data_IF_540530517588
#
_entry.id   IF_540530517588
#
_cell.length_a   1.000
_cell.length_b   1.000
_cell.length_c   1.000
_cell.angle_alpha   90.00
_cell.angle_beta   90.00
_cell.angle_gamma   90.00
#
_symmetry.space_group_name_H-M   'P 1'
#
loop_
_entity.id
_entity.type
_entity.pdbx_description
1 polymer ?
#
# COMPACT_ATOMS: atom_id res chain seq x y z
N UNK A 1 2.05 -42.28 73.62
CA UNK A 1 1.24 -41.04 73.61
C UNK A 1 0.73 -40.94 72.32
N UNK A 2 -0.30 -42.07 72.13
CA UNK A 2 -1.27 -42.28 70.90
C UNK A 2 -2.42 -42.30 70.91
N UNK A 3 -3.02 -41.63 71.75
CA UNK A 3 -4.62 -41.59 72.64
C UNK A 3 -5.23 -40.09 73.27
N UNK A 4 -4.47 -39.29 73.01
CA UNK A 4 -4.87 -37.78 72.87
C UNK A 4 -4.91 -36.96 71.06
N UNK A 5 -4.74 -37.52 70.48
CA UNK A 5 -4.64 -36.99 68.95
C UNK A 5 -5.90 -37.31 68.28
N UNK A 6 -6.61 -38.39 68.46
CA UNK A 6 -7.78 -38.80 67.95
C UNK A 6 -8.98 -38.47 68.86
N UNK A 7 -8.62 -37.30 69.91
CA UNK A 7 -9.83 -37.13 70.65
C UNK A 7 -10.43 -35.57 70.48
N UNK A 8 -9.74 -34.64 69.43
CA UNK A 8 -9.92 -33.46 68.90
C UNK A 8 -10.32 -33.39 67.36
N UNK A 9 -10.68 -33.99 66.34
CA UNK A 9 -11.07 -34.45 65.25
C UNK A 9 -12.24 -34.32 65.17
N UNK A 10 -13.12 -35.36 66.66
CA UNK A 10 -14.43 -35.68 66.21
C UNK A 10 -15.51 -34.50 66.69
N UNK A 11 -14.80 -33.50 67.61
CA UNK A 11 -15.61 -32.19 67.78
C UNK A 11 -15.74 -31.04 67.26
N UNK A 12 -15.68 -30.87 65.63
CA UNK A 12 -15.71 -29.65 64.51
C UNK A 12 -16.49 -29.92 63.81
N UNK A 13 -17.36 -31.06 63.81
CA UNK A 13 -18.26 -31.11 62.46
C UNK A 13 -19.96 -31.07 62.86
N UNK A 14 -20.14 -30.60 64.01
CA UNK A 14 -21.29 -30.00 64.65
C UNK A 14 -21.72 -28.70 64.44
N UNK A 15 -22.86 -27.89 63.63
CA UNK A 15 -23.35 -26.73 63.64
C UNK A 15 -22.20 -26.00 62.60
N UNK A 16 -22.56 -25.81 60.82
CA UNK A 16 -24.16 -24.87 60.70
C UNK A 16 -24.49 -26.31 59.23
N UNK A 17 -25.46 -26.96 59.67
CA UNK A 17 -26.31 -27.66 58.46
C UNK A 17 -27.50 -26.07 58.31
N UNK A 18 -27.29 -25.20 57.27
CA UNK A 18 -28.43 -24.47 56.64
C UNK A 18 -28.40 -24.81 55.11
N UNK A 19 -28.21 -25.79 54.75
CA UNK A 19 -28.63 -26.18 53.12
C UNK A 19 -29.85 -26.82 53.25
N UNK A 20 -31.19 -26.22 52.92
CA UNK A 20 -32.54 -26.83 52.89
C UNK A 20 -32.97 -27.90 52.38
N UNK A 21 -33.27 -28.86 52.60
CA UNK A 21 -34.28 -30.03 52.60
C UNK A 21 -34.11 -30.66 51.11
N UNK A 22 -34.32 -31.59 50.50
CA UNK A 22 -33.87 -31.65 49.20
C UNK A 22 -35.55 -32.25 48.86
N UNK A 23 -36.04 -31.22 48.02
CA UNK A 23 -37.41 -30.94 47.18
C UNK A 23 -36.91 -31.89 46.31
N UNK A 24 -37.70 -33.45 46.76
CA UNK A 24 -38.27 -34.27 45.51
C UNK A 24 -37.13 -34.87 44.96
N UNK A 25 -37.21 -36.32 44.44
CA UNK A 25 -36.11 -36.80 43.21
C UNK A 25 -36.44 -36.01 42.21
N UNK A 26 -35.56 -35.32 41.60
CA UNK A 26 -35.56 -33.95 40.40
C UNK A 26 -36.31 -35.02 39.08
N UNK A 27 -35.72 -35.92 39.03
CA UNK A 27 -36.35 -36.65 37.88
C UNK A 27 -37.40 -36.99 37.52
N UNK A 28 -38.53 -37.08 39.05
CA UNK A 28 -39.66 -37.99 39.17
C UNK A 28 -40.83 -36.59 39.07
N UNK A 29 -39.85 -35.21 39.41
CA UNK A 29 -41.06 -34.19 38.85
C UNK A 29 -40.77 -34.14 37.75
N UNK A 30 -39.85 -34.01 36.73
CA UNK A 30 -39.55 -33.78 35.36
C UNK A 30 -40.58 -35.41 35.06
N UNK A 31 -40.58 -36.11 35.12
CA UNK A 31 -41.34 -37.26 34.73
C UNK A 31 -42.78 -36.95 35.03
N UNK A 32 -43.14 -36.22 35.48
CA UNK A 32 -45.02 -35.38 35.52
C UNK A 32 -45.02 -34.80 34.45
N UNK A 33 -43.84 -33.96 33.72
CA UNK A 33 -44.21 -33.10 32.72
C UNK A 33 -44.16 -33.86 31.55
N UNK A 34 -43.14 -34.87 31.31
CA UNK A 34 -42.92 -35.44 30.03
C UNK A 34 -41.69 -36.39 29.98
N UNK A 35 -40.56 -36.31 31.64
CA UNK A 35 -39.90 -36.33 31.50
C UNK A 35 -38.63 -36.31 30.67
N UNK A 36 -36.98 -36.57 30.78
CA UNK A 36 -35.90 -36.59 30.41
C UNK A 36 -35.96 -36.00 28.79
N UNK A 37 -37.01 -37.01 27.89
CA UNK A 37 -37.41 -36.88 26.91
C UNK A 37 -37.88 -35.34 25.99
N UNK A 38 -38.41 -35.01 27.28
CA UNK A 38 -38.85 -33.32 26.77
C UNK A 38 -37.86 -32.28 26.98
N UNK A 39 -36.80 -32.57 28.16
CA UNK A 39 -35.74 -31.78 27.75
C UNK A 39 -34.72 -31.92 26.76
N UNK A 40 -34.83 -33.18 25.85
CA UNK A 40 -33.96 -33.82 25.04
C UNK A 40 -34.66 -33.00 23.88
N UNK A 41 -35.98 -32.88 23.37
CA UNK A 41 -36.39 -31.32 22.59
C UNK A 41 -36.10 -29.87 22.36
N UNK A 42 -35.45 -29.51 24.03
CA UNK A 42 -35.81 -28.54 24.15
C UNK A 42 -34.09 -27.97 24.36
N UNK A 43 -33.06 -28.83 24.56
CA UNK A 43 -31.93 -28.60 24.94
C UNK A 43 -31.04 -29.10 23.76
N UNK A 44 -30.39 -28.92 22.84
CA UNK A 44 -29.69 -29.94 21.60
C UNK A 44 -28.19 -30.17 21.96
N UNK A 45 -28.44 -31.84 22.18
CA UNK A 45 -27.03 -32.23 22.61
C UNK A 45 -27.32 -32.98 24.20
N UNK A 46 -28.08 -32.45 24.56
CA UNK A 46 -28.80 -33.35 25.77
C UNK A 46 -29.16 -34.88 26.20
N UNK A 47 -28.98 -35.30 24.86
CA UNK A 47 -29.94 -36.53 24.13
C UNK A 47 -28.29 -37.55 24.84
N UNK A 48 -27.10 -37.59 25.11
CA UNK A 48 -25.96 -37.64 25.53
C UNK A 48 -25.69 -38.00 26.99
N UNK A 49 -26.87 -37.31 27.43
CA UNK A 49 -26.49 -37.05 28.82
C UNK A 49 -27.64 -37.60 29.87
N UNK A 50 -28.73 -38.64 28.72
CA UNK A 50 -30.30 -39.53 29.13
C UNK A 50 -29.61 -40.38 29.81
N UNK A 51 -30.67 -40.28 31.54
CA UNK A 51 -30.54 -41.24 32.68
C UNK A 51 -30.13 -42.68 31.70
N UNK A 52 -31.35 -42.89 30.57
CA UNK A 52 -32.00 -43.94 30.52
C UNK A 52 -30.74 -44.60 29.04
N UNK A 53 -30.01 -44.03 28.98
CA UNK A 53 -28.64 -44.39 27.83
C UNK A 53 -27.31 -44.37 28.65
N UNK A 54 -27.15 -45.43 29.71
CA UNK A 54 -25.90 -45.43 30.33
C UNK A 54 -24.40 -45.48 29.46
N UNK A 55 -24.15 -46.20 28.49
CA UNK A 55 -23.66 -46.78 27.77
C UNK A 55 -22.73 -45.56 27.05
N UNK A 56 -24.18 -44.21 26.39
CA UNK A 56 -23.79 -43.68 25.74
C UNK A 56 -23.21 -42.23 26.68
N UNK A 57 -23.62 -42.34 27.72
CA UNK A 57 -23.44 -41.27 29.09
C UNK A 57 -21.99 -41.45 29.40
N UNK A 58 -21.80 -42.38 30.07
CA UNK A 58 -20.50 -43.02 29.84
C UNK A 58 -19.13 -42.86 29.20
N UNK A 59 -19.23 -42.81 27.73
CA UNK A 59 -18.83 -42.65 26.54
C UNK A 59 -19.04 -41.05 26.53
N UNK A 60 -19.76 -40.41 26.47
CA UNK A 60 -20.22 -38.81 26.63
C UNK A 60 -19.05 -37.92 27.41
N UNK A 61 -19.03 -38.97 28.15
CA UNK A 61 -18.05 -38.06 30.20
C UNK A 61 -16.74 -38.52 30.19
N UNK A 62 -16.50 -39.89 29.23
CA UNK A 62 -14.99 -40.21 29.67
C UNK A 62 -14.10 -40.37 28.25
N UNK A 63 -15.45 -39.98 27.16
CA UNK A 63 -14.10 -39.74 25.72
C UNK A 63 -13.15 -38.37 25.56
N UNK A 64 -12.22 -38.12 25.88
CA UNK A 64 -10.99 -36.92 25.32
C UNK A 64 -11.78 -36.04 23.52
N UNK A 65 -12.28 -36.94 22.96
CA UNK A 65 -12.42 -36.14 22.24
C UNK A 65 -13.69 -35.45 21.82
N UNK A 66 -14.61 -35.35 23.17
CA UNK A 66 -15.93 -34.70 23.05
C UNK A 66 -15.90 -34.19 24.25
N UNK A 67 -14.85 -33.01 24.72
CA UNK A 67 -14.69 -32.23 25.75
C UNK A 67 -14.71 -30.91 25.03
N UNK A 68 -14.85 -30.44 24.06
CA UNK A 68 -15.53 -29.35 23.27
C UNK A 68 -16.90 -29.29 23.55
N UNK A 69 -17.58 -30.79 22.99
CA UNK A 69 -19.29 -30.62 22.96
C UNK A 69 -19.27 -30.63 24.54
N UNK A 70 -18.76 -31.46 25.35
CA UNK A 70 -19.63 -31.08 27.10
C UNK A 70 -19.20 -29.50 26.90
N UNK A 71 -18.22 -28.61 26.34
CA UNK A 71 -18.11 -27.60 27.61
C UNK A 71 -19.35 -26.79 26.45
N UNK A 72 -19.68 -27.06 25.07
CA UNK A 72 -20.90 -26.21 24.87
C UNK A 72 -22.16 -26.71 25.40
N UNK A 73 -22.35 -27.96 25.74
CA UNK A 73 -23.09 -28.40 26.21
C UNK A 73 -23.32 -27.58 27.56
N UNK A 74 -22.39 -27.84 28.46
CA UNK A 74 -22.69 -27.33 29.91
C UNK A 74 -23.21 -25.49 29.49
N UNK A 75 -22.32 -24.79 28.54
CA UNK A 75 -22.47 -23.45 28.02
C UNK A 75 -24.13 -23.37 27.94
N UNK A 76 -24.80 -23.89 26.91
CA UNK A 76 -26.11 -24.36 26.81
C UNK A 76 -27.31 -24.38 28.01
N UNK A 77 -26.84 -25.60 28.93
CA UNK A 77 -27.47 -25.41 30.16
C UNK A 77 -27.40 -24.66 31.10
N UNK A 78 -26.09 -24.18 31.37
CA UNK A 78 -26.40 -22.87 32.24
C UNK A 78 -26.95 -21.73 31.75
N UNK A 79 -27.37 -21.35 30.03
CA UNK A 79 -27.96 -20.42 29.46
C UNK A 79 -29.54 -20.54 29.78
N UNK A 80 -29.91 -21.83 29.43
CA UNK A 80 -31.33 -22.26 29.89
C UNK A 80 -31.49 -21.90 31.46
N UNK A 81 -30.56 -22.31 32.52
CA UNK A 81 -30.95 -21.75 34.02
C UNK A 81 -31.24 -20.62 33.92
N UNK A 82 -30.05 -19.49 33.53
CA UNK A 82 -29.98 -18.58 34.10
C UNK A 82 -31.69 -17.80 33.17
N UNK A 83 -31.81 -18.18 32.07
CA UNK A 83 -33.40 -17.64 31.80
C UNK A 83 -34.64 -18.18 32.00
N UNK A 84 -34.52 -19.08 32.89
CA UNK A 84 -35.59 -19.79 33.90
C UNK A 84 -35.78 -19.55 35.35
N UNK A 85 -34.43 -19.11 35.61
CA UNK A 85 -34.36 -18.52 36.95
C UNK A 85 -34.85 -17.22 36.88
N UNK A 86 -34.44 -16.15 36.36
CA UNK A 86 -34.58 -14.92 35.75
C UNK A 86 -35.99 -14.54 35.29
N UNK A 87 -36.80 -15.27 34.76
CA UNK A 87 -38.04 -14.61 33.93
C UNK A 87 -39.26 -15.94 34.62
N UNK A 88 -40.50 -15.59 34.92
CA UNK A 88 -41.87 -15.95 35.31
C UNK A 88 -42.48 -16.09 34.24
N UNK A 89 -42.16 -15.69 32.94
CA UNK A 89 -43.32 -15.93 31.78
C UNK A 89 -42.21 -16.39 30.57
N UNK A 90 -43.23 -17.02 29.52
CA UNK A 90 -42.79 -17.37 27.99
C UNK A 90 -42.42 -15.67 27.43
N UNK A 91 -43.33 -14.71 27.61
CA UNK A 91 -43.15 -13.79 26.65
C UNK A 91 -41.85 -13.14 27.59
N UNK A 92 -41.87 -12.56 28.83
CA UNK A 92 -40.57 -12.39 29.63
C UNK A 92 -39.47 -12.85 29.03
N UNK A 93 -39.20 -14.26 28.82
CA UNK A 93 -38.33 -15.06 28.88
C UNK A 93 -37.58 -14.72 27.04
N UNK A 94 -38.91 -14.26 26.05
CA UNK A 94 -38.33 -14.13 24.92
C UNK A 94 -38.19 -12.74 24.27
N UNK A 95 -38.32 -11.91 25.63
CA UNK A 95 -37.96 -10.40 25.32
C UNK A 95 -36.14 -10.39 25.98
N UNK A 96 -36.37 -11.29 27.27
CA UNK A 96 -35.14 -10.88 27.82
C UNK A 96 -33.93 -11.58 26.88
N UNK A 97 -34.30 -12.66 26.22
CA UNK A 97 -33.11 -13.37 24.94
C UNK A 97 -33.44 -12.31 23.88
N UNK A 98 -34.00 -11.55 23.31
CA UNK A 98 -33.99 -10.75 22.47
C UNK A 98 -33.35 -9.56 22.76
N UNK A 99 -33.32 -9.13 24.36
CA UNK A 99 -32.34 -7.77 24.90
C UNK A 99 -31.33 -8.45 24.77
N UNK A 100 -30.71 -9.88 25.30
CA UNK A 100 -29.30 -10.48 25.45
C UNK A 100 -28.65 -10.74 23.90
N UNK A 101 -29.65 -11.42 23.27
CA UNK A 101 -29.04 -10.80 21.78
C UNK A 101 -28.39 -9.49 21.19
N UNK A 102 -29.34 -8.59 21.56
CA UNK A 102 -28.80 -7.39 20.67
C UNK A 102 -27.73 -6.59 21.44
N UNK A 103 -27.63 -7.32 23.02
CA UNK A 103 -26.33 -6.76 24.02
C UNK A 103 -25.09 -7.36 23.35
N UNK A 104 -25.19 -8.48 23.28
CA UNK A 104 -24.39 -9.15 22.91
C UNK A 104 -23.83 -9.12 21.12
N UNK A 105 -24.66 -8.67 20.08
CA UNK A 105 -24.00 -7.97 19.15
C UNK A 105 -23.56 -6.32 19.24
N UNK A 106 -24.45 -5.74 19.98
CA UNK A 106 -23.64 -4.52 20.44
C UNK A 106 -22.09 -4.83 20.79
N UNK A 107 -21.88 -5.59 21.83
CA UNK A 107 -20.47 -5.29 22.57
C UNK A 107 -19.23 -6.09 21.36
N UNK A 108 -19.70 -7.60 20.07
CA UNK A 108 -19.46 -7.74 19.03
C UNK A 108 -19.02 -6.23 18.68
N UNK A 109 -20.15 -5.63 17.80
CA UNK A 109 -19.65 -4.63 17.15
C UNK A 109 -18.84 -3.65 17.45
N UNK A 110 -18.71 -3.42 18.80
CA UNK A 110 -17.56 -2.45 19.71
C UNK A 110 -16.53 -3.11 19.45
N UNK A 111 -16.32 -4.51 19.91
CA UNK A 111 -15.07 -5.27 19.99
C UNK A 111 -14.43 -5.19 19.06
N UNK A 112 -15.09 -5.57 17.33
CA UNK A 112 -14.56 -5.46 16.19
C UNK A 112 -13.94 -4.15 15.65
N UNK A 113 -15.05 -3.08 15.66
CA UNK A 113 -14.48 -1.76 15.60
C UNK A 113 -13.14 -1.50 16.34
N UNK A 114 -12.77 -1.78 17.39
CA UNK A 114 -11.50 -1.91 18.74
C UNK A 114 -10.19 -2.35 17.75
N UNK A 115 -10.89 -3.69 17.20
CA UNK A 115 -9.95 -4.47 16.46
C UNK A 115 -9.48 -4.10 15.23
N UNK A 116 -10.68 -3.23 14.46
CA UNK A 116 -9.89 -2.62 13.44
C UNK A 116 -8.96 -1.61 13.94
N UNK A 117 -9.73 -0.81 14.49
CA UNK A 117 -8.77 0.82 14.80
C UNK A 117 -7.42 0.24 15.39
N UNK A 118 -7.07 -0.81 16.29
CA UNK A 118 -5.81 -1.28 16.72
C UNK A 118 -5.15 -1.96 15.29
N UNK A 119 -5.47 -2.78 14.78
CA UNK A 119 -5.07 -3.29 13.33
C UNK A 119 -4.82 -2.18 12.11
N UNK A 120 -5.45 -1.18 12.17
CA UNK A 120 -5.69 0.02 10.67
C UNK A 120 -4.03 0.10 10.05
N UNK A 121 -3.20 0.41 11.32
CA UNK A 121 -2.27 0.91 10.52
C UNK A 121 -1.03 -0.60 9.91
N UNK A 122 -1.40 -1.03 10.67
CA UNK A 122 -0.89 -2.95 9.90
C UNK A 122 -1.35 -3.22 8.73
N UNK A 123 -2.69 -3.01 8.91
CA UNK A 123 -3.21 -3.01 7.68
C UNK A 123 -3.32 -2.04 6.47
N UNK A 124 -2.73 -1.00 6.67
CA UNK A 124 -2.16 0.14 5.80
C UNK A 124 -0.97 -0.31 5.18
N UNK A 125 -0.06 -0.63 6.05
CA UNK A 125 1.31 -1.27 5.55
C UNK A 125 1.73 -1.99 4.79
N UNK A 126 1.35 -2.90 5.06
CA UNK A 126 0.74 -4.58 4.34
C UNK A 126 0.12 -4.17 3.34
N UNK A 127 -0.95 -3.66 3.22
CA UNK A 127 -1.75 -3.28 1.53
C UNK A 127 -0.57 -2.28 1.19
N UNK A 128 -0.04 -1.47 1.30
CA UNK A 128 1.05 -0.37 0.60
C UNK A 128 2.17 -1.25 -0.10
N UNK A 129 2.13 -1.80 0.44
CA UNK A 129 3.44 -2.98 0.34
C UNK A 129 3.10 -4.16 -0.66
N UNK A 130 2.25 -4.62 -0.61
CA UNK A 130 1.50 -5.41 -1.35
C UNK A 130 1.09 -4.70 -2.82
N UNK A 131 0.40 -3.23 -2.75
CA UNK A 131 0.09 -3.00 -3.74
C UNK A 131 1.06 -2.37 -4.50
N UNK A 132 2.40 -2.45 -3.68
CA UNK A 132 3.79 -2.60 -5.22
C UNK A 132 3.98 -3.86 -5.99
N UNK A 133 3.77 -4.67 -5.58
CA UNK A 133 3.64 -5.79 -5.96
C UNK A 133 2.77 -6.45 -7.08
N UNK A 134 1.55 -5.94 -6.75
CA UNK A 134 0.12 -6.51 -7.18
C UNK A 134 0.46 -5.32 -8.37
N UNK A 135 1.14 -4.48 -8.55
CA UNK A 135 1.08 -2.98 -9.58
C UNK A 135 2.00 -3.83 -10.77
N UNK A 136 3.41 -4.61 -10.27
CA UNK A 136 4.74 -4.92 -11.06
C UNK A 136 3.93 -5.65 -12.12
N UNK A 137 2.67 -6.69 -11.92
CA UNK A 137 2.80 -7.61 -12.93
C UNK A 137 2.85 -8.71 -12.91
N UNK A 138 4.49 -8.57 -12.30
CA UNK A 138 5.27 -9.92 -12.65
C UNK A 138 5.45 -11.10 -11.24
N UNK A 139 5.19 -12.39 -11.90
CA UNK A 139 5.41 -13.53 -10.86
C UNK A 139 6.59 -13.51 -9.89
N UNK A 140 7.44 -12.87 -10.28
CA UNK A 140 9.11 -12.36 -9.16
C UNK A 140 9.43 -11.11 -9.69
N UNK A 141 9.93 -10.52 -8.85
CA UNK A 141 10.31 -9.37 -8.46
C UNK A 141 11.50 -9.36 -7.75
N UNK A 142 12.85 -9.51 -8.74
CA UNK A 142 13.93 -9.08 -8.90
C UNK A 142 14.39 -7.68 -8.18
N UNK A 143 15.43 -7.60 -7.42
CA UNK A 143 16.47 -6.63 -7.16
C UNK A 143 15.41 -5.71 -6.30
N UNK A 144 14.66 -6.27 -5.33
CA UNK A 144 14.15 -5.60 -4.11
C UNK A 144 14.10 -5.56 -3.18
N UNK A 145 14.68 -4.08 -2.34
CA UNK A 145 15.20 -4.50 -0.86
C UNK A 145 14.11 -3.69 -0.20
N UNK A 146 13.44 -3.40 0.92
CA UNK A 146 12.36 -3.29 2.08
C UNK A 146 13.25 -2.66 2.87
N UNK A 147 13.19 -1.69 3.61
CA UNK A 147 13.63 -1.09 4.99
C UNK A 147 12.39 -0.52 5.79
N UNK A 148 12.57 -0.88 7.12
CA UNK A 148 11.21 -1.04 8.01
C UNK A 148 11.73 0.57 8.92
N UNK A 149 10.94 1.34 8.41
CA UNK A 149 11.18 2.79 9.09
C UNK A 149 9.94 3.85 9.58
N UNK A 150 9.78 4.08 10.14
CA UNK A 150 8.19 5.58 10.52
C UNK A 150 8.58 6.38 9.84
N UNK A 151 7.47 6.80 9.25
CA UNK A 151 7.63 8.26 8.55
C UNK A 151 7.82 9.35 9.29
N UNK A 152 8.03 9.46 10.24
CA UNK A 152 8.83 10.19 11.41
C UNK A 152 10.33 10.08 11.09
N UNK A 153 10.65 9.08 11.17
CA UNK A 153 12.27 8.52 10.89
C UNK A 153 12.84 8.79 9.76
N UNK A 154 12.42 8.89 9.03
CA UNK A 154 12.38 9.22 7.60
C UNK A 154 12.53 10.46 7.24
N UNK A 155 12.07 11.79 7.98
CA UNK A 155 11.93 12.88 8.01
C UNK A 155 12.42 13.38 9.12
N UNK A 156 13.16 12.76 10.17
CA UNK A 156 13.87 13.11 11.36
C UNK A 156 15.24 13.94 10.42
N UNK A 157 15.51 15.32 10.59
CA UNK A 157 16.64 15.73 9.96
C UNK A 157 18.12 16.08 11.16
N UNK A 158 17.32 16.16 12.71
CA UNK A 158 18.15 16.04 13.89
C UNK A 158 18.86 14.83 14.23
N UNK A 159 18.19 13.59 14.03
CA UNK A 159 19.24 12.05 13.96
C UNK A 159 18.81 11.43 12.82
N UNK A 160 19.49 11.79 11.88
CA UNK A 160 18.93 11.40 10.42
C UNK A 160 19.80 9.97 10.04
N UNK A 161 19.61 8.45 11.26
CA UNK A 161 19.91 7.40 10.96
C UNK A 161 19.83 6.33 9.47
N UNK A 162 18.00 6.96 9.77
CA UNK A 162 17.69 6.19 8.28
C UNK A 162 17.89 6.56 6.74
N UNK A 163 18.23 8.20 7.03
CA UNK A 163 18.91 9.33 5.76
C UNK A 163 20.47 8.68 5.37
N UNK A 164 20.78 9.14 6.64
CA UNK A 164 22.38 8.78 6.28
C UNK A 164 22.94 7.27 6.03
N UNK A 165 21.90 6.07 6.17
CA UNK A 165 22.32 4.52 6.06
C UNK A 165 21.90 4.48 4.96
N UNK A 166 20.74 4.94 4.17
CA UNK A 166 20.03 4.70 2.32
C UNK A 166 21.19 5.88 2.05
N UNK A 167 21.57 6.58 2.38
CA UNK A 167 22.59 7.51 1.27
C UNK A 167 24.04 6.91 1.76
N UNK A 168 24.65 6.55 2.64
CA UNK A 168 25.71 5.47 2.39
C UNK A 168 25.19 3.64 1.84
N UNK A 169 24.49 3.92 1.67
CA UNK A 169 23.85 2.58 0.79
C UNK A 169 23.92 2.51 -0.56
N UNK A 170 23.33 3.74 -0.98
CA UNK A 170 23.24 4.10 -2.45
C UNK A 170 24.57 4.36 -2.92
N UNK A 171 25.64 5.60 -2.09
CA UNK A 171 27.06 5.63 -2.46
C UNK A 171 27.11 4.23 -2.96
N UNK A 172 27.53 3.32 -1.93
CA UNK A 172 27.82 2.29 -2.23
C UNK A 172 27.98 1.06 -2.99
N UNK A 173 26.66 1.64 -3.86
CA UNK A 173 26.21 0.88 -4.82
C UNK A 173 26.72 1.82 -6.47
N UNK A 174 26.30 2.81 -5.88
CA UNK A 174 26.86 3.85 -7.08
C UNK A 174 28.40 4.28 -7.70
N UNK A 175 29.24 4.42 -6.57
CA UNK A 175 31.20 4.30 -6.75
C UNK A 175 31.52 3.12 -7.08
N UNK A 176 30.55 2.49 -7.31
CA UNK A 176 31.44 0.60 -7.64
C UNK A 176 31.78 0.64 -9.20
N UNK A 177 32.59 0.02 -9.76
CA UNK A 177 32.77 0.03 -11.04
C UNK A 177 32.01 -0.70 -11.47
N UNK A 178 31.10 -1.57 -11.24
CA UNK A 178 29.98 -2.25 -11.71
C UNK A 178 28.63 -1.77 -11.38
N UNK A 179 28.05 -0.81 -12.20
CA UNK A 179 26.61 -0.51 -11.42
C UNK A 179 25.02 -1.71 -11.84
N UNK A 180 25.33 -2.80 -11.92
CA UNK A 180 24.56 -3.59 -12.17
C UNK A 180 23.18 -3.63 -11.55
N UNK A 181 23.70 -3.61 -9.75
CA UNK A 181 22.99 -3.74 -8.56
C UNK A 181 22.74 -1.97 -8.08
N UNK A 182 23.22 -1.10 -9.18
CA UNK A 182 22.44 -0.19 -8.66
C UNK A 182 21.38 0.35 -8.49
N UNK A 183 20.69 0.74 -7.25
CA UNK A 183 19.10 1.04 -7.09
C UNK A 183 18.34 2.39 -8.07
N UNK A 184 17.64 2.12 -8.68
CA UNK A 184 17.04 2.64 -10.08
C UNK A 184 15.57 3.53 -9.59
N UNK A 185 14.95 3.13 -7.97
CA UNK A 185 13.98 3.47 -7.48
C UNK A 185 13.75 3.72 -5.92
N UNK A 186 13.31 4.75 -5.78
CA UNK A 186 13.24 4.91 -4.43
C UNK A 186 11.82 4.95 -3.83
N UNK A 187 11.10 4.28 -3.19
CA UNK A 187 9.53 4.58 -2.85
C UNK A 187 9.38 5.10 -1.53
N UNK A 188 9.21 6.23 -1.16
CA UNK A 188 8.68 6.63 0.38
C UNK A 188 7.33 6.59 0.22
N UNK A 189 6.07 5.85 0.96
CA UNK A 189 4.95 6.11 0.74
C UNK A 189 4.67 7.20 2.15
N UNK A 190 3.92 8.04 1.72
CA UNK A 190 3.35 9.20 2.97
C UNK A 190 3.93 10.66 2.24
N UNK A 191 3.35 11.23 3.32
CA UNK A 191 4.15 12.58 3.18
C UNK A 191 5.06 13.18 3.68
N UNK A 192 6.31 13.13 3.53
CA UNK A 192 7.34 14.08 3.86
C UNK A 192 7.19 15.58 4.89
N UNK A 193 5.99 15.82 4.51
CA UNK A 193 6.48 17.30 5.10
C UNK A 193 7.05 17.93 4.59
N UNK A 194 8.11 18.62 5.54
CA UNK A 194 8.97 19.89 5.24
C UNK A 194 9.49 20.03 3.92
N UNK A 195 9.59 20.77 2.89
CA UNK A 195 10.20 20.97 2.16
C UNK A 195 12.02 20.65 1.99
N UNK A 196 12.62 21.40 3.64
CA UNK A 196 13.59 20.62 3.70
C UNK A 196 14.13 19.03 3.91
N UNK A 197 13.15 18.56 4.14
CA UNK A 197 13.38 16.79 4.08
C UNK A 197 13.37 16.34 2.76
N UNK A 198 12.52 16.92 1.76
CA UNK A 198 12.16 16.62 0.34
C UNK A 198 13.56 16.88 0.08
N UNK A 199 14.29 18.08 -0.49
CA UNK A 199 15.47 18.45 -0.41
C UNK A 199 16.29 17.89 -0.08
N UNK A 200 16.93 17.14 1.01
CA UNK A 200 17.49 16.04 1.32
C UNK A 200 17.36 14.65 0.86
N UNK A 201 16.33 14.50 0.74
CA UNK A 201 15.97 13.07 -0.36
C UNK A 201 16.18 13.53 -2.01
N UNK A 202 15.84 14.62 -2.15
CA UNK A 202 16.12 14.79 -3.55
C UNK A 202 17.80 14.58 -4.40
N UNK A 203 18.25 15.66 -3.38
CA UNK A 203 20.04 15.19 -3.47
C UNK A 203 20.41 14.05 -3.30
N UNK A 204 19.80 13.14 -2.79
CA UNK A 204 20.60 12.00 -2.63
C UNK A 204 20.53 10.54 -3.46
N UNK A 205 18.58 11.63 -4.18
CA UNK A 205 18.30 10.53 -4.94
C UNK A 205 19.57 10.84 -6.32
N UNK A 206 19.27 12.48 -6.83
CA UNK A 206 19.97 12.92 -7.58
C UNK A 206 21.14 12.61 -7.66
N UNK A 207 22.19 12.69 -6.88
CA UNK A 207 23.63 12.30 -6.87
C UNK A 207 23.71 10.93 -7.46
N UNK A 208 23.14 10.21 -6.79
CA UNK A 208 23.31 8.34 -7.40
C UNK A 208 22.35 8.12 -8.39
N UNK A 209 21.54 8.81 -9.09
CA UNK A 209 20.88 8.83 -10.47
C UNK A 209 19.58 7.68 -10.47
N UNK A 210 19.09 8.11 -8.78
CA UNK A 210 17.82 7.04 -8.31
C UNK A 210 16.40 7.86 -8.39
N UNK A 211 15.28 7.52 -8.93
CA UNK A 211 14.40 8.04 -8.97
C UNK A 211 13.47 7.42 -7.68
N UNK A 212 13.20 9.14 -6.90
CA UNK A 212 11.79 9.05 -5.66
C UNK A 212 10.76 8.71 -5.99
N UNK A 213 9.81 8.45 -5.95
CA UNK A 213 8.58 8.45 -5.35
C UNK A 213 8.14 8.54 -4.36
N UNK A 214 7.04 9.47 -3.99
CA UNK A 214 6.65 10.09 -2.59
C UNK A 214 5.23 10.86 -2.78
N UNK A 215 4.63 10.85 -1.81
CA UNK A 215 3.03 11.44 -1.54
C UNK A 215 2.74 12.55 -1.50
N UNK A 216 1.85 13.40 -1.51
CA UNK A 216 1.73 14.61 -0.64
C UNK A 216 0.14 14.22 0.36
N UNK A 217 0.34 15.45 1.29
CA UNK A 217 -0.54 15.02 2.08
C UNK A 217 -1.78 14.54 2.00
N UNK A 218 -2.21 13.69 2.96
CA UNK A 218 -3.73 13.25 3.05
C UNK A 218 -4.99 14.29 3.16
N UNK A 219 -5.45 14.46 1.83
CA UNK A 219 -6.45 15.85 2.25
C UNK A 219 -8.20 15.20 1.44
N UNK A 220 -8.93 16.11 2.14
CA UNK A 220 -10.36 15.40 1.88
C UNK A 220 -10.96 16.42 0.26
N UNK A 221 -10.44 17.39 -0.02
CA UNK A 221 -10.86 18.12 -0.80
C UNK A 221 -9.92 18.52 -2.43
N UNK A 222 -10.18 18.47 -3.38
CA UNK A 222 -9.01 19.06 -4.56
C UNK A 222 -8.79 20.22 -4.01
N UNK A 223 -9.63 21.50 -3.95
CA UNK A 223 -9.07 22.66 -3.47
C UNK A 223 -7.68 22.75 -2.28
N UNK A 224 -7.99 21.97 -1.61
CA UNK A 224 -7.10 21.61 -0.41
C UNK A 224 -6.04 21.13 -0.76
N UNK A 225 -5.44 20.64 -1.44
CA UNK A 225 -4.57 19.80 -2.16
C UNK A 225 -3.68 21.09 -2.76
N UNK A 226 -4.76 21.76 -3.64
CA UNK A 226 -4.26 22.99 -4.88
C UNK A 226 -3.53 24.08 -3.34
N UNK A 227 -4.32 24.52 -2.22
CA UNK A 227 -4.01 25.75 -1.83
C UNK A 227 -2.36 25.19 -0.71
N UNK A 228 -2.74 23.79 0.06
CA UNK A 228 -1.52 23.72 0.77
C UNK A 228 -0.30 23.25 -0.12
N UNK A 229 -0.80 22.87 -1.27
CA UNK A 229 0.59 22.11 -1.94
C UNK A 229 1.48 23.44 -2.74
N UNK A 230 0.58 24.91 -3.07
CA UNK A 230 1.37 26.54 -2.92
C UNK A 230 2.02 26.90 -2.19
N UNK A 231 0.98 26.73 -1.28
CA UNK A 231 1.96 27.05 0.05
C UNK A 231 3.13 26.33 0.61
N UNK A 232 3.46 25.16 0.34
CA UNK A 232 4.27 24.01 0.44
C UNK A 232 5.58 24.64 0.02
N UNK A 233 5.10 25.23 -1.18
CA UNK A 233 6.52 25.45 -2.29
C UNK A 233 7.54 24.12 -2.38
N UNK A 234 7.01 23.05 -2.81
CA UNK A 234 7.97 21.51 -3.00
C UNK A 234 8.80 21.62 -4.36
N UNK A 235 8.00 22.10 -5.20
CA UNK A 235 8.90 22.65 -6.71
C UNK A 235 9.74 23.43 -6.67
N UNK A 236 10.86 23.17 -7.17
CA UNK A 236 11.87 24.43 -7.79
C UNK A 236 12.44 23.92 -9.11
N UNK A 237 13.19 24.98 -9.68
CA UNK A 237 14.38 24.96 -9.86
C UNK A 237 15.91 24.36 -10.38
N UNK A 238 16.08 23.64 -9.22
CA UNK A 238 17.11 23.11 -9.22
C UNK A 238 17.11 21.67 -9.78
N UNK A 239 17.93 21.28 -10.09
CA UNK A 239 18.39 20.09 -10.92
C UNK A 239 17.65 18.58 -10.06
N UNK A 240 17.90 18.71 -8.83
CA UNK A 240 17.74 17.63 -7.49
C UNK A 240 16.20 17.42 -7.51
N UNK A 241 14.93 18.24 -7.86
CA UNK A 241 13.65 18.12 -8.26
C UNK A 241 13.43 17.60 -9.27
N UNK A 242 13.85 17.30 -10.48
CA UNK A 242 13.78 16.52 -11.34
C UNK A 242 14.07 14.29 -11.28
N UNK A 243 14.80 14.15 -9.59
CA UNK A 243 14.47 12.61 -9.49
C UNK A 243 13.32 12.94 -8.56
N UNK A 244 12.46 13.37 -8.57
CA UNK A 244 11.38 13.65 -7.20
C UNK A 244 9.82 13.17 -8.39
N UNK A 245 8.79 12.36 -7.95
CA UNK A 245 7.72 12.42 -8.43
C UNK A 245 7.05 12.35 -6.66
N UNK A 246 6.16 12.89 -6.99
CA UNK A 246 5.12 13.47 -5.91
C UNK A 246 3.20 12.99 -6.13
N UNK A 247 2.71 11.79 -5.85
CA UNK A 247 1.84 11.46 -6.00
C UNK A 247 0.67 12.06 -5.02
N UNK A 248 -0.52 12.45 -5.55
CA UNK A 248 -1.84 13.00 -4.47
C UNK A 248 -3.04 12.41 -5.00
N UNK A 249 -3.58 12.64 -3.86
CA UNK A 249 -5.50 11.58 -3.85
C UNK A 249 -5.19 10.44 -3.79
N UNK A 250 -5.31 9.97 -2.70
CA UNK A 250 -4.85 8.94 -2.13
C UNK A 250 -6.16 7.62 -2.25
N UNK A 251 -5.69 6.54 -2.28
CA UNK A 251 -6.32 5.21 -3.02
C UNK A 251 -7.27 4.61 -1.36
N UNK A 252 -8.37 4.58 -1.67
CA UNK A 252 -9.30 3.31 -0.88
C UNK A 252 -8.78 1.81 -1.33
N UNK A 253 -8.18 1.70 -0.42
CA UNK A 253 -7.50 0.41 -0.13
C UNK A 253 -8.79 -0.72 0.03
N UNK A 254 -9.59 -0.42 1.25
CA UNK A 254 -10.30 -0.85 2.00
C UNK A 254 -11.57 -0.35 2.13
N UNK A 255 -13.01 -0.33 2.15
CA UNK A 255 -13.94 0.94 1.87
C UNK A 255 -14.40 0.91 3.98
N UNK A 256 -14.78 1.36 4.12
CA UNK A 256 -14.91 1.26 5.62
C UNK A 256 -16.39 0.06 5.91
N UNK A 257 -16.31 -0.57 6.85
CA UNK A 257 -16.91 -1.39 7.54
C UNK A 257 -18.26 -0.74 8.31
N UNK A 258 -19.43 -0.80 7.28
CA UNK A 258 -20.67 -0.08 7.67
C UNK A 258 -21.26 -0.62 8.62
N UNK A 259 -20.96 -2.09 8.84
CA UNK A 259 -21.94 -3.16 9.70
C UNK A 259 -20.97 -3.25 11.07
N UNK A 260 -19.88 -2.52 11.60
CA UNK A 260 -19.20 -2.40 12.46
C UNK A 260 -18.95 -0.30 13.10
N UNK A 261 -19.29 0.64 11.99
CA UNK A 261 -19.54 1.75 12.50
C UNK A 261 -18.27 2.12 12.30
N UNK A 262 -17.33 2.15 11.25
CA UNK A 262 -16.32 2.50 10.96
C UNK A 262 -16.31 3.73 9.99
N UNK A 263 -16.04 5.17 10.69
CA UNK A 263 -16.22 6.49 10.14
C UNK A 263 -15.70 6.49 8.65
N UNK A 264 -14.26 6.22 8.67
CA UNK A 264 -13.55 6.39 7.59
C UNK A 264 -13.03 5.13 6.65
N UNK A 265 -12.67 5.20 5.34
CA UNK A 265 -11.79 4.50 4.55
C UNK A 265 -10.40 4.07 5.27
N UNK A 266 -10.03 2.70 4.62
CA UNK A 266 -8.72 2.71 4.89
C UNK A 266 -8.07 3.19 3.73
N UNK A 267 -7.68 3.77 3.54
CA UNK A 267 -6.38 5.08 3.29
C UNK A 267 -4.89 4.44 2.63
N UNK A 268 -4.44 4.19 1.53
CA UNK A 268 -3.48 3.54 0.88
C UNK A 268 -2.60 4.84 0.22
N UNK A 269 -1.48 5.35 0.46
CA UNK A 269 -0.36 5.99 -0.37
C UNK A 269 -0.06 5.21 -1.39
N UNK A 270 -0.54 6.44 -2.60
CA UNK A 270 -0.43 5.94 -3.94
C UNK A 270 1.17 5.83 -4.46
N UNK A 271 2.00 6.28 -4.03
CA UNK A 271 3.55 6.37 -4.72
C UNK A 271 4.08 4.89 -4.62
N UNK A 272 3.98 3.75 -3.63
CA UNK A 272 3.84 2.74 -3.88
C UNK A 272 3.46 1.56 -4.97
N UNK A 273 2.44 1.77 -5.54
CA UNK A 273 1.66 1.93 -6.65
C UNK A 273 1.91 1.84 -7.87
N UNK A 274 2.31 2.97 -7.86
CA UNK A 274 2.69 3.86 -9.25
C UNK A 274 4.23 3.52 -9.41
N UNK A 275 5.37 3.01 -7.86
CA UNK A 275 6.26 2.90 -8.36
C UNK A 275 6.12 1.31 -8.80
N UNK A 276 4.79 0.43 -8.46
CA UNK A 276 5.16 -0.94 -9.04
C UNK A 276 4.81 -0.86 -10.24
N UNK A 277 4.16 0.32 -11.00
CA UNK A 277 3.85 0.29 -12.78
C UNK A 277 5.02 0.74 -13.18
N UNK A 278 5.60 1.77 -12.63
CA UNK A 278 6.92 2.41 -13.38
C UNK A 278 8.44 1.71 -13.21
N UNK A 279 8.07 0.42 -12.59
CA UNK A 279 8.98 -0.44 -12.59
C UNK A 279 8.43 -1.86 -13.86
N UNK A 280 7.48 -1.76 -13.90
CA UNK A 280 6.80 -3.14 -15.41
C UNK A 280 7.25 -1.80 -16.45
N UNK A 281 6.41 -0.93 -16.28
CA UNK A 281 6.28 -0.12 -17.33
C UNK A 281 8.08 0.62 -18.32
N UNK A 282 7.49 0.34 -19.64
CA UNK A 282 9.11 0.57 -20.31
C UNK A 282 9.33 2.13 -19.99
N UNK A 283 10.73 2.39 -19.85
CA UNK A 283 11.55 3.60 -19.05
C UNK A 283 11.39 4.65 -19.77
N UNK A 284 11.11 4.80 -21.04
CA UNK A 284 10.79 5.87 -21.60
C UNK A 284 9.36 6.30 -22.32
N UNK A 285 8.80 5.35 -21.58
CA UNK A 285 7.50 5.18 -21.59
C UNK A 285 6.36 6.08 -20.18
N UNK A 286 5.40 7.02 -20.14
CA UNK A 286 4.91 7.33 -18.77
C UNK A 286 4.01 6.10 -18.52
N UNK A 287 4.22 5.99 -16.52
CA UNK A 287 2.83 5.24 -16.51
C UNK A 287 1.94 6.21 -15.92
N UNK A 288 1.32 6.62 -17.05
CA UNK A 288 -0.26 7.53 -17.11
C UNK A 288 -1.10 7.14 -18.06
N UNK A 289 -2.45 7.67 -17.38
CA UNK A 289 -3.59 7.79 -18.60
C UNK A 289 -4.03 5.76 -18.65
N UNK A 290 -4.47 5.90 -19.19
CA UNK A 290 -5.68 4.25 -19.32
C UNK A 290 -4.49 3.39 -19.27
N UNK A 291 -3.96 3.42 -20.62
CA UNK A 291 -2.87 2.56 -21.23
C UNK A 291 -1.84 1.99 -20.04
N UNK A 292 -0.94 2.98 -19.67
CA UNK A 292 0.06 2.48 -18.64
C UNK A 292 -0.21 2.79 -17.68
N UNK A 293 -1.16 3.84 -17.07
CA UNK A 293 -1.51 4.57 -15.78
C UNK A 293 -1.92 3.85 -14.69
N UNK A 294 -2.93 2.80 -15.40
CA UNK A 294 -3.90 1.40 -14.49
C UNK A 294 -3.16 1.38 -12.99
N UNK A 295 -3.69 1.01 -12.25
CA UNK A 295 -3.48 0.56 -10.97
C UNK A 295 -4.50 -0.24 -10.47
N UNK A 296 -3.75 -2.05 -9.80
CA UNK A 296 -5.09 -2.84 -9.62
C UNK A 296 -4.80 -2.88 -8.62
N UNK A 297 -5.99 -3.58 -8.62
CA UNK A 297 -6.77 -4.09 -6.90
C UNK A 297 -6.78 -2.72 -5.92
N UNK A 298 -7.46 -1.66 -6.56
CA UNK A 298 -7.77 -0.87 -5.92
C UNK A 298 -9.92 -0.37 -6.92
N UNK A 299 -10.35 -0.18 -5.68
CA UNK A 299 -11.87 0.47 -5.81
C UNK A 299 -12.03 1.71 -5.98
N UNK A 300 -11.25 2.23 -5.43
CA UNK A 300 -11.84 4.46 -5.57
C UNK A 300 -10.35 4.85 -5.13
N UNK A 301 -10.64 6.04 -5.36
CA UNK A 301 -9.61 6.95 -5.05
C UNK A 301 -10.58 8.21 -3.91
N UNK A 302 -10.17 8.60 -3.25
CA UNK A 302 -10.35 9.69 -1.68
C UNK A 302 -11.41 10.90 -2.42
N UNK A 303 -10.83 11.40 -3.64
CA UNK A 303 -12.18 12.13 -4.10
C UNK A 303 -12.30 11.95 -5.80
N UNK A 304 -13.39 12.35 -6.75
CA UNK A 304 -13.20 12.74 -8.05
C UNK A 304 -12.68 13.89 -8.09
N UNK A 305 -12.40 13.35 -9.26
CA UNK A 305 -11.75 15.00 -10.09
C UNK A 305 -11.82 15.21 -11.30
N UNK A 306 -12.03 16.50 -11.96
CA UNK A 306 -12.69 16.59 -12.91
C UNK A 306 -11.65 17.22 -13.76
N UNK A 307 -11.71 17.01 -15.28
CA UNK A 307 -10.39 17.14 -15.80
C UNK A 307 -9.51 18.60 -15.58
N UNK A 308 -10.34 19.71 -15.57
CA UNK A 308 -9.45 21.40 -15.00
C UNK A 308 -8.94 20.81 -14.12
N UNK A 309 -9.61 20.15 -13.10
CA UNK A 309 -8.77 20.30 -11.73
C UNK A 309 -7.62 19.21 -11.98
N UNK A 310 -7.71 18.09 -12.92
CA UNK A 310 -6.52 16.89 -12.87
C UNK A 310 -5.34 18.14 -14.09
N UNK A 311 -5.84 18.47 -14.85
CA UNK A 311 -4.60 19.64 -16.05
C UNK A 311 -3.84 20.42 -14.36
N UNK A 312 -5.00 21.50 -13.42
CA UNK A 312 -4.05 22.34 -12.53
C UNK A 312 -2.96 21.59 -12.02
N UNK A 313 -3.67 20.46 -11.14
CA UNK A 313 -2.66 19.25 -10.52
C UNK A 313 -1.38 19.13 -11.39
N UNK A 314 -1.13 18.83 -12.47
CA UNK A 314 -0.24 18.35 -13.55
C UNK A 314 0.39 19.21 -13.63
N UNK A 315 -0.35 20.68 -14.04
CA UNK A 315 0.47 22.40 -13.88
C UNK A 315 1.62 22.33 -12.72
N UNK A 316 0.94 21.68 -11.53
CA UNK A 316 1.48 22.40 -10.45
C UNK A 316 2.54 21.20 -9.83
N UNK A 317 2.93 20.06 -10.99
CA UNK A 317 4.01 18.76 -11.07
C UNK A 317 3.59 17.72 -10.13
N UNK A 318 2.22 17.59 -9.83
CA UNK A 318 1.71 16.71 -8.85
C UNK A 318 1.14 15.39 -9.65
N UNK A 319 1.25 14.40 -9.25
CA UNK A 319 0.63 13.05 -10.22
C UNK A 319 -0.55 12.65 -9.82
N UNK A 320 -1.72 13.17 -10.13
CA UNK A 320 -3.12 12.56 -9.38
C UNK A 320 -3.24 11.25 -9.71
N UNK A 321 -4.11 10.74 -9.04
CA UNK A 321 -4.78 9.35 -9.05
C UNK A 321 -6.31 9.83 -9.45
N UNK A 322 -7.00 9.22 -10.74
CA UNK A 322 -8.14 9.62 -10.99
C UNK A 322 -8.88 7.90 -11.22
N UNK A 323 -10.29 8.07 -10.79
CA UNK A 323 -11.35 7.05 -10.83
C UNK A 323 -11.55 7.48 -12.56
N UNK A 324 -11.73 6.79 -13.76
CA UNK A 324 -12.44 6.75 -15.17
C UNK A 324 -12.59 5.89 -15.61
N UNK A 325 -13.37 5.62 -16.27
CA UNK A 325 -13.98 4.17 -17.08
C UNK A 325 -13.90 3.08 -15.80
N UNK A 326 -14.24 2.87 -14.46
CA UNK A 326 -14.26 2.02 -14.17
C UNK A 326 -12.58 1.47 -13.12
N UNK A 327 -11.77 2.10 -13.70
CA UNK A 327 -10.23 2.16 -13.33
C UNK A 327 -9.47 3.14 -12.83
N UNK A 328 -9.05 2.63 -11.74
CA UNK A 328 -7.98 4.22 -10.83
C UNK A 328 -6.71 4.11 -12.37
N UNK A 329 -6.30 5.44 -12.21
CA UNK A 329 -5.36 5.50 -12.95
C UNK A 329 -4.37 6.86 -12.67
N UNK A 330 -2.83 6.78 -12.20
CA UNK A 330 -2.34 8.03 -12.57
C UNK A 330 -2.33 8.83 -13.77
N UNK A 331 -2.16 9.95 -13.26
CA UNK A 331 -2.63 11.05 -14.85
C UNK A 331 -1.80 12.41 -14.38
N UNK A 332 -0.38 12.16 -14.78
CA UNK A 332 0.52 12.73 -14.94
C UNK A 332 2.03 12.34 -15.34
N UNK A 333 2.73 13.46 -15.95
CA UNK A 333 4.38 12.75 -16.58
C UNK A 333 5.22 13.45 -15.37
N UNK A 334 4.88 14.28 -14.61
CA UNK A 334 5.77 15.45 -14.08
C UNK A 334 6.50 15.12 -12.77
N UNK A 335 7.85 16.28 -12.66
CA UNK A 335 8.41 15.74 -11.68
C UNK A 335 8.16 17.20 -10.70
N UNK A 336 8.64 17.62 -9.35
CA UNK A 336 9.01 18.66 -8.78
C UNK A 336 9.80 19.91 -9.36
N UNK A 337 10.29 19.27 -11.22
CA UNK A 337 11.32 20.38 -11.53
C UNK A 337 10.40 21.32 -11.89
N UNK A 338 10.57 22.56 -12.16
CA UNK A 338 9.71 23.90 -12.44
C UNK A 338 10.78 24.53 -13.67
N UNK A 339 12.38 24.64 -13.38
CA UNK A 339 13.15 25.16 -14.32
C UNK A 339 13.23 25.02 -16.11
N UNK A 340 13.89 25.18 -16.96
CA UNK A 340 13.66 25.83 -18.25
C UNK A 340 13.71 24.25 -19.10
N UNK A 341 14.21 23.61 -18.84
CA UNK A 341 14.27 22.27 -19.12
C UNK A 341 13.16 21.19 -19.29
N UNK A 342 12.58 21.26 -20.00
CA UNK A 342 11.04 20.53 -20.04
C UNK A 342 11.15 19.27 -20.23
N UNK A 343 12.22 18.71 -20.44
CA UNK A 343 12.80 17.36 -20.28
C UNK A 343 12.87 17.10 -19.10
N UNK A 344 13.36 18.09 -17.70
CA UNK A 344 13.86 17.40 -16.71
C UNK A 344 12.45 17.89 -15.82
N UNK A 345 11.53 17.93 -16.37
CA UNK A 345 10.09 18.00 -15.63
C UNK A 345 9.19 16.79 -16.20
N UNK A 346 9.73 15.68 -16.83
CA UNK A 346 9.18 14.47 -17.55
C UNK A 346 9.94 13.27 -16.64
N UNK A 347 9.44 12.51 -16.24
CA UNK A 347 9.97 11.83 -15.08
C UNK A 347 10.68 10.45 -15.85
N UNK A 348 10.10 9.93 -17.23
CA UNK A 348 10.57 8.91 -18.01
C UNK A 348 11.90 9.87 -18.74
N UNK A 349 11.65 10.77 -19.00
CA UNK A 349 12.76 11.77 -19.68
C UNK A 349 14.09 11.53 -18.67
N UNK A 350 13.96 11.69 -17.41
CA UNK A 350 14.93 11.41 -16.33
C UNK A 350 15.09 10.58 -16.18
N UNK A 351 14.34 9.54 -16.19
CA UNK A 351 15.07 8.01 -15.69
C UNK A 351 16.02 7.65 -17.23
N UNK A 352 15.19 7.80 -18.54
CA UNK A 352 16.02 7.31 -19.75
C UNK A 352 17.88 7.89 -19.54
N UNK A 353 17.79 9.55 -19.39
CA UNK A 353 19.03 9.79 -18.89
C UNK A 353 19.52 9.44 -17.91
N UNK A 354 19.43 8.50 -16.33
CA UNK A 354 20.06 8.84 -15.37
C UNK A 354 20.37 6.70 -16.20
N UNK A 355 19.57 5.92 -16.69
CA UNK A 355 19.96 5.02 -17.31
C UNK A 355 21.10 4.79 -18.39
N UNK A 356 21.43 5.66 -19.30
CA UNK A 356 21.79 5.79 -20.72
C UNK A 356 23.45 5.76 -19.48
N UNK A 357 23.26 7.06 -18.50
CA UNK A 357 24.45 7.69 -17.57
C UNK A 357 25.34 6.42 -17.16
N UNK A 358 24.51 5.56 -16.26
CA UNK A 358 24.63 4.21 -15.37
C UNK A 358 25.26 3.53 -16.56
N UNK A 359 24.89 3.06 -18.04
CA UNK A 359 25.46 1.85 -18.50
C UNK A 359 26.77 2.42 -19.50
N UNK A 360 26.89 4.02 -19.83
CA UNK A 360 28.04 4.32 -20.20
C UNK A 360 29.30 4.51 -18.77
N UNK A 361 28.85 5.15 -17.62
CA UNK A 361 29.72 4.77 -16.86
C UNK A 361 30.10 3.55 -16.59
N UNK A 362 29.45 2.66 -16.62
CA UNK A 362 29.63 0.95 -16.31
C UNK A 362 30.54 0.39 -17.70
N UNK A 363 30.43 1.10 -18.49
CA UNK A 363 31.05 0.24 -19.93
C UNK A 363 32.30 1.37 -19.59
N UNK A 364 32.62 2.40 -19.49
CA UNK A 364 33.80 3.17 -19.36
C UNK A 364 34.72 2.64 -18.41
N UNK A 365 33.91 2.41 -17.41
CA UNK A 365 35.13 2.02 -16.31
C UNK A 365 35.34 0.33 -16.68
N UNK A 366 35.15 -0.44 -17.44
CA UNK A 366 35.49 -1.50 -17.68
C UNK A 366 36.87 -1.15 -19.15
N UNK A 367 36.48 -0.40 -19.47
CA UNK A 367 37.40 -0.16 -20.47
C UNK A 367 38.73 0.71 -19.63
N UNK A 368 38.40 1.43 -18.53
CA UNK A 368 39.28 2.25 -18.03
C UNK A 368 40.94 1.27 -18.18
N UNK A 369 41.80 2.27 -18.12
CA UNK A 369 43.25 1.46 -18.29
C UNK A 369 43.88 1.55 -19.68
N UNK A 370 42.84 1.33 -20.53
CA UNK A 370 43.35 0.55 -21.46
C UNK A 370 44.33 2.05 -22.21
N UNK A 371 45.21 1.70 -23.27
CA UNK A 371 46.21 2.60 -24.21
C UNK A 371 44.89 3.75 -24.87
N UNK A 372 44.85 5.29 -24.93
CA UNK A 372 44.51 5.89 -25.86
C UNK A 372 45.26 6.24 -26.81
N UNK A 373 44.86 5.49 -28.08
CA UNK A 373 44.93 5.90 -29.42
C UNK A 373 44.05 5.82 -30.07
N UNK A 374 44.29 6.25 -31.50
CA UNK A 374 43.38 6.62 -32.66
C UNK A 374 42.54 5.15 -33.12
N UNK A 375 42.98 4.16 -32.89
CA UNK A 375 41.90 2.64 -32.95
C UNK A 375 41.18 2.37 -32.06
N UNK A 376 41.55 2.37 -30.34
CA UNK A 376 41.25 2.59 -29.30
C UNK A 376 40.12 3.55 -29.34
N UNK A 377 40.26 4.99 -29.13
CA UNK A 377 38.92 6.02 -29.50
C UNK A 377 37.81 5.45 -30.68
N UNK A 378 38.76 4.62 -31.83
CA UNK A 378 37.64 4.56 -32.96
C UNK A 378 36.45 2.93 -32.47
N UNK A 379 37.01 2.58 -31.73
CA UNK A 379 36.45 1.11 -31.31
C UNK A 379 35.48 1.63 -30.42
N UNK A 380 35.78 2.13 -28.79
CA UNK A 380 35.09 2.76 -28.00
C UNK A 380 33.74 3.79 -28.89
N UNK A 381 34.28 4.33 -29.58
CA UNK A 381 33.03 5.55 -30.05
C UNK A 381 31.88 4.60 -30.88
N UNK A 382 32.82 3.48 -31.82
CA UNK A 382 31.91 2.42 -32.22
C UNK A 382 30.77 1.57 -31.32
N UNK A 383 31.65 1.04 -30.33
CA UNK A 383 30.85 0.61 -29.41
C UNK A 383 29.49 1.20 -28.69
N UNK A 384 30.37 2.58 -28.09
CA UNK A 384 28.86 3.89 -27.89
C UNK A 384 27.99 3.74 -28.83
N UNK A 385 28.17 3.79 -29.86
CA UNK A 385 27.48 4.33 -30.89
C UNK A 385 26.33 3.02 -31.20
N UNK A 386 26.91 1.51 -31.32
CA UNK A 386 26.24 0.64 -31.42
C UNK A 386 25.29 0.61 -30.32
N UNK A 387 25.68 0.79 -28.87
CA UNK A 387 24.86 0.87 -27.86
C UNK A 387 23.57 1.83 -28.14
N UNK A 388 24.00 3.04 -28.40
CA UNK A 388 22.93 4.18 -28.61
C UNK A 388 22.05 3.79 -29.91
N UNK A 389 22.46 3.08 -30.90
CA UNK A 389 21.51 2.88 -31.70
C UNK A 389 20.97 1.68 -31.29
N UNK A 390 21.33 0.75 -30.64
CA UNK A 390 20.22 -0.35 -30.32
C UNK A 390 19.26 0.02 -29.42
N UNK A 391 19.34 0.91 -28.68
CA UNK A 391 18.17 1.96 -27.47
C UNK A 391 17.49 3.07 -28.55
N UNK A 392 17.92 3.49 -30.26
CA UNK A 392 17.39 4.21 -30.68
C UNK A 392 16.06 3.94 -31.55
N UNK A 393 15.02 4.30 -31.87
CA UNK A 393 13.92 3.77 -32.87
C UNK A 393 12.44 4.12 -32.10
N UNK A 394 11.36 3.27 -32.93
CA UNK A 394 9.96 2.93 -32.32
C UNK A 394 10.15 2.63 -30.90
N UNK A 395 9.17 2.59 -30.31
CA UNK A 395 9.12 1.97 -29.08
C UNK A 395 10.63 1.47 -28.39
N UNK A 396 11.16 2.24 -28.23
CA UNK A 396 12.85 2.21 -27.94
C UNK A 396 13.01 3.39 -26.60
N UNK A 397 13.66 3.68 -26.47
CA UNK A 397 14.31 4.53 -25.36
C UNK A 397 14.04 5.76 -25.97
N UNK A 398 14.90 6.33 -27.06
CA UNK A 398 15.35 7.59 -27.55
C UNK A 398 15.16 7.62 -28.94
N UNK A 399 14.68 9.17 -29.04
CA UNK A 399 14.27 9.21 -30.83
C UNK A 399 15.71 9.29 -31.74
N UNK A 400 16.68 10.52 -31.00
CA UNK A 400 18.09 10.22 -31.66
C UNK A 400 18.96 10.80 -30.77
N UNK A 401 20.30 10.85 -31.35
CA UNK A 401 21.77 11.10 -30.62
C UNK A 401 22.70 11.46 -31.30
N UNK A 402 23.40 12.32 -30.97
CA UNK A 402 24.96 12.91 -31.28
C UNK A 402 25.46 13.05 -30.62
N UNK A 403 27.09 12.32 -30.99
CA UNK A 403 27.99 12.28 -30.14
C UNK A 403 28.58 13.82 -30.41
N UNK A 404 28.54 14.63 -29.35
CA UNK A 404 29.22 16.25 -29.72
C UNK A 404 30.78 16.11 -29.50
N UNK A 405 31.17 15.59 -28.83
CA UNK A 405 33.28 15.57 -28.50
C UNK A 405 32.88 14.35 -28.11
N UNK A 406 33.94 13.49 -28.46
CA UNK A 406 34.57 12.10 -27.84
C UNK A 406 36.21 12.49 -27.83
N UNK A 407 36.94 13.15 -27.14
CA UNK A 407 38.53 13.53 -26.94
C UNK A 407 39.09 13.36 -25.87
N UNK A 408 40.20 12.98 -26.27
CA UNK A 408 41.39 13.27 -24.63
C UNK A 408 41.50 14.26 -24.40
N UNK A 409 41.89 14.90 -23.32
CA UNK A 409 42.14 16.41 -22.99
C UNK A 409 43.32 16.60 -22.94
N UNK A 410 43.86 17.89 -23.85
CA UNK A 410 44.91 18.32 -24.04
C UNK A 410 45.89 18.62 -22.97
N UNK A 411 45.33 18.56 -22.16
CA UNK A 411 46.18 19.15 -20.50
C UNK A 411 45.92 18.12 -19.68
N UNK A 412 45.29 17.35 -19.41
CA UNK A 412 45.44 16.51 -18.98
C UNK A 412 45.10 14.93 -19.14
N UNK A 413 46.11 14.38 -19.72
CA UNK A 413 45.92 13.13 -20.52
C UNK A 413 45.06 11.78 -20.07
N UNK A 414 44.92 12.13 -18.86
CA UNK A 414 44.55 10.98 -17.79
C UNK A 414 42.95 11.40 -18.14
N UNK A 415 41.95 12.14 -18.62
CA UNK A 415 40.89 12.77 -18.69
C UNK A 415 40.41 12.61 -20.15
N UNK A 416 38.87 11.88 -20.34
CA UNK A 416 38.67 11.99 -21.75
C UNK A 416 36.83 12.40 -21.46
N UNK A 417 36.82 13.96 -22.61
CA UNK A 417 35.64 14.17 -22.58
C UNK A 417 34.92 13.65 -23.58
N UNK A 418 33.13 12.87 -22.80
CA UNK A 418 32.28 12.62 -23.60
C UNK A 418 31.19 13.34 -23.86
N UNK A 419 30.82 13.63 -24.50
CA UNK A 419 29.57 14.59 -24.47
C UNK A 419 28.73 14.19 -25.90
N UNK A 420 27.36 13.60 -24.93
CA UNK A 420 26.29 13.35 -25.65
C UNK A 420 25.27 13.69 -25.76
N UNK A 421 24.61 14.61 -26.78
CA UNK A 421 22.92 14.94 -26.81
C UNK A 421 22.13 14.46 -27.36
N UNK A 422 21.38 14.04 -26.57
CA UNK A 422 20.05 13.52 -26.84
C UNK A 422 18.72 13.65 -26.99
N UNK A 423 17.84 13.17 -27.47
CA UNK A 423 16.34 13.32 -27.64
C UNK A 423 15.65 11.97 -26.93
N UNK A 424 15.03 11.98 -25.72
CA UNK A 424 14.13 11.13 -25.35
C UNK A 424 12.86 11.39 -25.88
N UNK A 425 12.01 10.15 -26.03
CA UNK A 425 10.87 10.44 -26.04
C UNK A 425 9.68 10.87 -25.17
N UNK A 426 9.25 12.44 -26.06
CA UNK A 426 7.72 12.38 -25.13
C UNK A 426 6.57 12.40 -25.10
N UNK A 427 5.75 11.85 -24.02
CA UNK A 427 4.46 11.70 -24.25
C UNK A 427 3.53 12.60 -24.70
N UNK A 428 2.55 11.69 -25.36
CA UNK A 428 2.02 12.93 -26.51
C UNK A 428 0.77 13.51 -25.06
N UNK A 429 0.24 14.87 -24.91
CA UNK A 429 -0.63 15.46 -23.63
C UNK A 429 -1.93 15.46 -24.07
N UNK A 430 -2.15 15.86 -25.21
CA UNK A 430 -3.53 16.73 -25.84
C UNK A 430 -3.44 16.38 -27.58
N UNK A 431 -4.66 16.03 -27.58
CA UNK A 431 -4.97 15.67 -29.15
C UNK A 431 -5.73 17.39 -29.19
N UNK A 432 -5.42 17.99 -30.24
CA UNK A 432 -6.10 19.03 -31.40
C UNK A 432 -6.96 18.74 -32.33
N UNK A 433 -8.49 18.52 -31.84
CA UNK A 433 -8.81 18.50 -33.31
C UNK A 433 -9.84 19.14 -34.01
N UNK A 434 -8.83 19.82 -35.23
CA UNK A 434 -9.73 20.39 -36.31
C UNK A 434 -10.69 20.09 -37.40
N UNK A 435 -11.85 20.25 -37.65
CA UNK A 435 -13.07 19.81 -38.07
C UNK A 435 -13.11 21.15 -38.99
N UNK A 436 -12.85 20.91 -40.31
CA UNK A 436 -13.14 21.46 -41.76
C UNK A 436 -14.68 21.15 -42.01
N UNK A 437 -15.34 21.88 -42.11
CA UNK A 437 -16.55 21.97 -42.91
C UNK A 437 -16.88 22.38 -44.42
N UNK A 438 -16.86 21.81 -45.32
CA UNK A 438 -17.09 22.65 -46.69
C UNK A 438 -18.82 22.25 -46.67
N UNK A 439 -20.01 23.59 -46.87
CA UNK A 439 -20.78 23.57 -47.41
C UNK A 439 -21.08 24.12 -48.80
N UNK A 440 -21.49 23.25 -49.84
CA UNK A 440 -21.04 23.17 -51.20
C UNK A 440 -21.50 24.81 -51.73
N UNK A 441 -20.31 25.09 -53.25
CA UNK A 441 -20.85 26.54 -53.57
C UNK A 441 -21.33 27.80 -52.66
N UNK A 442 -20.48 28.65 -51.81
CA UNK A 442 -20.11 29.70 -51.89
C UNK A 442 -19.45 29.84 -50.63
N UNK A 443 -17.86 30.93 -51.07
CA UNK A 443 -17.70 30.83 -49.98
C UNK A 443 -17.22 31.98 -48.87
N UNK A 444 -17.73 31.08 -47.65
CA UNK A 444 -17.43 31.59 -46.69
C UNK A 444 -17.07 30.17 -45.31
N UNK A 445 -15.27 30.61 -45.08
CA UNK A 445 -14.51 29.40 -44.13
C UNK A 445 -15.19 29.61 -43.10
N UNK A 446 -15.30 28.37 -41.72
CA UNK A 446 -15.88 28.34 -41.01
C UNK A 446 -14.85 27.76 -39.96
N UNK A 447 -13.78 28.30 -39.35
CA UNK A 447 -12.79 27.67 -38.53
C UNK A 447 -13.19 27.32 -37.21
N UNK A 448 -13.93 26.24 -36.65
CA UNK A 448 -13.82 25.97 -35.58
C UNK A 448 -12.66 25.26 -34.90
N UNK A 449 -11.95 26.79 -34.46
CA UNK A 449 -10.57 25.64 -33.63
C UNK A 449 -11.08 25.25 -32.18
N UNK A 450 -10.99 23.68 -31.91
CA UNK A 450 -11.24 23.57 -30.45
C UNK A 450 -9.85 23.04 -30.06
N UNK A 451 -9.32 24.15 -29.45
CA UNK A 451 -8.26 24.02 -28.34
C UNK A 451 -8.69 23.08 -26.98
N UNK A 452 -7.94 21.99 -26.39
CA UNK A 452 -8.43 21.24 -25.48
C UNK A 452 -6.44 21.37 -24.92
N UNK A 453 -7.07 22.42 -24.29
CA UNK A 453 -5.68 22.83 -23.20
C UNK A 453 -5.85 21.96 -21.88
#
# INVERSE_FOLDING_TARGET
>A
MDSKLQAQESQQQGQQQHAGQPKGNPLAELNKMGGFGFVESVVDGIANMNPTRKARKEIFLNDSNKAEERKELLQKINLWVNLLEGSESADKMADTCKSKAQQADENLKKNLKNTLDAVRMLETNYRTVAQFYKNTELDKVDNVSIVNASLEQVSDLDNPLFIDAISEEFKNYYDRLDLRDNYSILAIPGYLGSNKVIEKWAKICNENKVMMVTDFANLDKPDDVVDLFHSANLTGGELHRSNVIMTCNWLVGRGKAEEVGEEENVELPPSTSLAGKIHKTLMSQVAAGKKHGNINEVDAVKFELKKSEISQLEKMGLVPMVNEYGKIMAFSAKTLFTGDNIGLQTYSVVRVFDYVTKVLLDFLNRRAFENWNAKNEDDLRRQIVTFLDNIKGPDKLIEKFKIVRFEQDRVNKDRVWLDIRMTPYFPTKSFVIKLDGHKGDDGNEWDAEYTQE
#
